data_IF_475974420668
#
_entry.id   IF_475974420668
#
_cell.length_a   1.000
_cell.length_b   1.000
_cell.length_c   1.000
_cell.angle_alpha   90.00
_cell.angle_beta   90.00
_cell.angle_gamma   90.00
#
_symmetry.space_group_name_H-M   'P 1'
#
loop_
_entity.id
_entity.type
_entity.pdbx_description
1 polymer ?
#
# COMPACT_ATOMS: atom_id res chain seq x y z
N UNK A 1 -8.44 -16.81 -12.13
CA UNK A 1 -7.56 -16.41 -10.89
C UNK A 1 -7.30 -15.20 -10.66
N UNK A 2 -7.50 -13.84 -9.84
CA UNK A 2 -7.50 -12.99 -9.31
C UNK A 2 -5.61 -13.20 -8.91
N UNK A 3 -4.40 -12.77 -9.51
CA UNK A 3 -3.42 -12.52 -9.22
C UNK A 3 -3.88 -11.60 -7.65
N UNK A 4 -2.59 -12.26 -6.80
CA UNK A 4 -2.74 -11.09 -5.39
C UNK A 4 -1.19 -11.61 -4.55
N UNK A 5 -0.62 -10.72 -3.68
CA UNK A 5 0.42 -10.92 -3.38
C UNK A 5 0.67 -10.50 -2.12
N UNK A 6 1.30 -11.59 -1.27
CA UNK A 6 1.26 -11.36 0.44
C UNK A 6 2.14 -10.00 1.01
N UNK A 7 2.24 -9.05 1.09
CA UNK A 7 3.29 -8.17 1.50
C UNK A 7 3.40 -8.11 3.31
N UNK A 8 2.67 -8.36 4.01
CA UNK A 8 2.70 -8.14 5.46
C UNK A 8 2.81 -6.97 5.98
N UNK A 9 3.78 -5.82 5.29
CA UNK A 9 3.60 -4.39 5.85
C UNK A 9 3.16 -3.42 4.52
N UNK A 10 2.80 -2.62 4.65
CA UNK A 10 2.72 -1.48 3.57
C UNK A 10 3.21 -1.03 3.17
N UNK A 11 4.86 -0.98 3.29
CA UNK A 11 5.93 -0.21 2.37
C UNK A 11 6.39 -1.69 1.47
N UNK A 12 6.13 -2.96 1.52
CA UNK A 12 6.53 -4.02 0.75
C UNK A 12 5.22 -4.35 -0.27
N UNK A 13 4.02 -3.74 0.98
CA UNK A 13 3.00 -3.79 -0.67
C UNK A 13 3.07 -2.43 -1.83
N UNK A 14 3.71 -1.11 -1.62
CA UNK A 14 4.01 -0.09 -2.22
C UNK A 14 5.13 -0.49 -3.49
N UNK A 15 6.06 -1.08 -2.63
CA UNK A 15 6.88 -1.45 -3.84
C UNK A 15 6.47 -3.05 -4.72
N UNK A 16 5.53 -3.61 -3.98
CA UNK A 16 5.43 -4.74 -5.11
C UNK A 16 3.98 -3.85 -6.33
N UNK A 17 3.45 -2.98 -5.68
CA UNK A 17 2.48 -2.09 -6.90
C UNK A 17 3.57 -1.53 -7.71
N UNK A 18 4.48 -0.49 -7.36
CA UNK A 18 5.54 0.01 -8.60
C UNK A 18 5.94 -1.54 -9.50
N UNK A 19 6.66 -2.23 -9.17
CA UNK A 19 6.75 -3.41 -9.90
C UNK A 19 6.03 -4.04 -10.74
N UNK A 20 5.01 -3.64 -10.72
CA UNK A 20 3.90 -4.02 -11.46
C UNK A 20 2.69 -3.17 -12.33
N UNK A 21 2.53 -2.28 -11.48
CA UNK A 21 1.79 -1.06 -12.06
C UNK A 21 2.12 -0.40 -13.67
N UNK A 22 1.24 -0.52 -14.36
CA UNK A 22 1.68 -0.02 -16.25
C UNK A 22 0.98 1.07 -16.44
N UNK A 23 1.55 2.10 -17.42
CA UNK A 23 0.87 3.13 -18.06
C UNK A 23 -0.52 2.45 -17.88
N UNK A 24 -0.75 4.13 -17.49
CA UNK A 24 -2.54 4.24 -17.38
C UNK A 24 -3.45 3.03 -16.52
N UNK A 25 -2.34 2.81 -15.30
CA UNK A 25 -2.98 2.00 -13.97
C UNK A 25 -3.06 2.85 -13.02
N UNK A 26 -4.34 2.56 -12.23
CA UNK A 26 -3.88 3.20 -11.35
C UNK A 26 -4.11 2.60 -9.79
N UNK A 27 -3.09 2.41 -8.73
CA UNK A 27 -2.75 2.12 -7.52
C UNK A 27 -3.98 2.48 -6.43
N UNK A 28 -4.84 1.58 -5.76
CA UNK A 28 -5.44 2.54 -4.42
C UNK A 28 -5.42 1.46 -3.42
N UNK A 29 -4.99 2.66 -2.04
CA UNK A 29 -4.87 1.97 -0.50
C UNK A 29 -6.22 1.60 -0.60
N UNK A 30 -7.00 0.40 -0.18
CA UNK A 30 -8.07 0.34 0.82
C UNK A 30 -8.32 -0.75 1.32
N UNK A 31 -7.66 -0.67 2.45
CA UNK A 31 -7.30 -1.71 3.70
C UNK A 31 -8.67 -2.99 4.59
N UNK A 32 -9.53 -2.00 3.66
CA UNK A 32 -10.92 -2.87 4.25
C UNK A 32 -11.20 -2.83 5.90
N UNK A 33 -10.27 -2.72 6.37
CA UNK A 33 -9.65 -3.16 8.06
C UNK A 33 -8.97 -1.68 8.81
N UNK A 34 -9.44 -1.91 10.04
CA UNK A 34 -8.88 -1.00 11.08
C UNK A 34 -7.11 -0.69 10.78
N UNK A 35 -6.45 -0.07 11.08
CA UNK A 35 -5.27 0.40 11.23
C UNK A 35 -4.25 -0.23 12.22
N UNK A 36 -4.99 -0.62 13.81
CA UNK A 36 -4.36 -0.57 14.96
C UNK A 36 -3.07 -1.34 15.63
N UNK A 37 -3.35 -2.64 14.33
CA UNK A 37 -2.65 -3.28 14.25
C UNK A 37 -0.89 -2.89 13.79
N UNK A 38 -0.71 -2.29 12.71
CA UNK A 38 0.37 -1.47 12.43
C UNK A 38 0.53 -0.28 12.66
N UNK A 39 -0.28 0.84 13.11
CA UNK A 39 -0.28 2.01 12.97
C UNK A 39 -1.37 2.61 14.14
N UNK A 40 -0.73 3.98 14.92
CA UNK A 40 -1.54 4.84 15.63
C UNK A 40 -2.65 4.87 15.27
N UNK A 41 -3.00 5.12 14.15
CA UNK A 41 -3.99 5.63 13.40
C UNK A 41 -4.46 5.47 12.29
N UNK A 42 -6.00 5.65 11.49
CA UNK A 42 -5.67 5.45 10.21
C UNK A 42 -5.19 6.56 9.33
N UNK A 43 -5.06 7.77 9.65
CA UNK A 43 -4.43 8.75 9.28
C UNK A 43 -2.56 8.71 9.38
N UNK A 44 -2.26 7.81 10.04
CA UNK A 44 -0.48 8.11 9.97
C UNK A 44 -0.82 6.25 9.28
N UNK A 45 -1.28 6.03 8.74
CA UNK A 45 -0.95 4.94 7.68
C UNK A 45 -1.13 5.52 6.52
N UNK A 46 -2.78 6.76 6.33
CA UNK A 46 -2.13 7.19 5.01
C UNK A 46 -1.19 7.92 4.90
N UNK A 47 -0.66 8.47 5.79
CA UNK A 47 0.91 10.01 6.09
C UNK A 47 2.05 8.54 5.38
N UNK A 48 2.34 7.25 5.88
CA UNK A 48 3.31 6.37 5.77
C UNK A 48 2.91 5.67 4.07
N UNK A 49 1.64 5.35 4.14
CA UNK A 49 1.46 5.26 2.43
C UNK A 49 2.12 6.67 1.56
N UNK A 50 1.61 7.69 1.31
CA UNK A 50 2.07 8.53 0.98
C UNK A 50 3.71 8.74 0.86
N UNK A 51 4.08 8.51 1.51
CA UNK A 51 5.85 8.90 1.85
C UNK A 51 6.60 7.57 1.54
N UNK A 52 6.11 6.20 1.17
CA UNK A 52 6.08 5.09 0.67
C UNK A 52 6.12 5.55 -0.86
N UNK A 53 5.18 5.85 -1.41
CA UNK A 53 4.83 6.05 -3.02
C UNK A 53 5.95 7.22 -3.14
N UNK A 54 6.05 8.40 -2.30
CA UNK A 54 7.51 9.36 -3.01
C UNK A 54 9.46 8.67 -2.76
N UNK A 55 9.17 7.85 -2.18
CA UNK A 55 10.47 6.69 -2.31
C UNK A 55 10.67 6.10 -3.29
N UNK A 56 9.38 5.92 -4.19
CA UNK A 56 9.59 4.75 -5.49
C UNK A 56 9.99 5.69 -6.64
#
# INVERSE_FOLDING_TARGET
>A
NLKAYKCEVLSKAVNEISNHLRVNEVALLSPACASLDQFNSYVERGKVFKECVNKI
#
